data_IF_175113087376
#
_entry.id   IF_175113087376
#
_cell.length_a   1.000
_cell.length_b   1.000
_cell.length_c   1.000
_cell.angle_alpha   90.00
_cell.angle_beta   90.00
_cell.angle_gamma   90.00
#
_symmetry.space_group_name_H-M   'P 1'
#
loop_
_entity.id
_entity.type
_entity.pdbx_description
1 polymer ?
#
# COMPACT_ATOMS: atom_id res chain seq x y z
N UNK A 1 10.29 -15.02 -67.30
CA UNK A 1 10.68 -14.57 -66.65
C UNK A 1 10.25 -13.78 -65.74
N UNK A 2 10.28 -13.56 -64.32
CA UNK A 2 9.35 -12.88 -63.59
C UNK A 2 9.97 -11.98 -62.91
N UNK A 3 9.86 -10.73 -62.87
CA UNK A 3 10.72 -9.69 -62.27
C UNK A 3 10.58 -9.77 -60.82
N UNK A 4 11.69 -9.65 -60.56
CA UNK A 4 11.98 -9.72 -59.06
C UNK A 4 12.08 -8.06 -59.08
N UNK A 5 10.93 -7.96 -58.09
CA UNK A 5 11.09 -6.56 -56.89
C UNK A 5 11.48 -6.57 -55.69
N UNK A 6 12.37 -6.00 -55.17
CA UNK A 6 13.26 -5.16 -54.26
C UNK A 6 12.33 -4.48 -53.60
N UNK A 7 11.69 -5.18 -52.06
CA UNK A 7 11.41 -3.98 -51.38
C UNK A 7 11.95 -3.57 -50.48
N UNK A 8 12.45 -2.41 -50.31
CA UNK A 8 13.29 -1.29 -49.47
C UNK A 8 12.84 -1.80 -48.05
N UNK A 9 13.49 -2.25 -47.18
CA UNK A 9 13.63 -1.76 -45.67
C UNK A 9 13.45 -0.39 -45.35
N UNK A 10 13.08 0.17 -44.72
CA UNK A 10 13.15 1.25 -44.03
C UNK A 10 12.03 1.29 -42.93
N UNK A 11 12.28 1.28 -41.63
CA UNK A 11 11.86 2.15 -40.31
C UNK A 11 10.48 2.50 -40.41
N UNK A 12 9.73 1.85 -39.55
CA UNK A 12 9.38 2.49 -38.39
C UNK A 12 9.73 2.36 -36.82
N UNK A 13 10.36 3.27 -36.60
CA UNK A 13 10.80 3.34 -34.87
C UNK A 13 9.38 3.61 -34.85
N UNK A 14 8.37 3.03 -34.20
CA UNK A 14 7.11 3.15 -33.35
C UNK A 14 8.19 3.87 -32.01
N UNK A 15 8.25 5.25 -31.93
CA UNK A 15 7.98 5.86 -30.53
C UNK A 15 7.81 5.10 -29.38
N UNK A 16 8.36 4.99 -28.40
CA UNK A 16 7.95 4.55 -27.35
C UNK A 16 7.80 5.99 -26.90
N UNK A 17 5.98 5.53 -26.40
CA UNK A 17 4.96 6.83 -25.93
C UNK A 17 5.66 6.62 -24.58
N UNK A 18 6.41 7.15 -24.08
CA UNK A 18 6.87 7.75 -22.74
C UNK A 18 5.41 7.64 -22.01
N UNK A 19 4.89 6.98 -21.59
CA UNK A 19 3.98 6.91 -20.50
C UNK A 19 3.64 8.08 -19.45
N UNK A 20 3.16 8.89 -19.52
CA UNK A 20 3.45 10.24 -18.64
C UNK A 20 3.47 9.57 -17.24
N UNK A 21 4.51 9.41 -16.82
CA UNK A 21 3.36 8.49 -15.37
C UNK A 21 2.96 10.05 -14.91
N UNK A 22 1.32 10.40 -15.00
CA UNK A 22 1.15 11.23 -13.98
C UNK A 22 1.24 10.97 -12.33
N UNK A 23 1.80 11.61 -11.78
CA UNK A 23 2.53 12.01 -10.56
C UNK A 23 1.77 10.83 -9.76
N UNK A 24 2.59 9.79 -9.07
CA UNK A 24 1.91 8.81 -8.57
C UNK A 24 1.58 9.46 -7.03
N UNK A 25 0.04 9.59 -7.16
CA UNK A 25 -0.45 10.28 -5.79
C UNK A 25 -0.58 9.29 -4.85
N UNK A 26 0.31 8.30 -4.59
CA UNK A 26 0.27 7.35 -3.88
C UNK A 26 1.99 7.26 -3.46
N UNK A 27 2.12 7.39 -2.10
CA UNK A 27 3.43 7.45 -1.38
C UNK A 27 3.57 6.14 -1.13
N UNK A 28 2.74 5.36 -0.90
CA UNK A 28 3.17 3.62 -0.69
C UNK A 28 2.08 3.10 -1.85
N UNK A 29 3.00 1.89 -2.54
CA UNK A 29 2.39 1.26 -3.25
C UNK A 29 1.60 0.32 -2.73
N UNK A 30 1.56 -0.34 -1.57
CA UNK A 30 0.71 -1.25 -0.90
C UNK A 30 -0.47 -0.26 -0.53
N UNK A 31 -0.32 0.69 -0.25
CA UNK A 31 -2.18 1.08 -0.20
C UNK A 31 -2.16 1.30 -1.48
N UNK A 32 -1.93 1.75 -2.39
CA UNK A 32 -2.58 2.12 -3.44
C UNK A 32 -3.15 0.87 -4.29
N UNK A 33 -2.60 -0.04 -3.98
CA UNK A 33 -2.76 -2.12 -4.17
C UNK A 33 -4.06 -2.03 -3.39
N UNK A 34 -4.23 -1.66 -2.40
CA UNK A 34 -5.15 -2.31 -1.43
C UNK A 34 -6.03 -1.73 -1.68
N UNK A 35 -6.66 -0.12 -1.94
CA UNK A 35 -7.24 1.31 -2.17
C UNK A 35 -7.94 0.89 -3.67
N UNK A 36 -7.26 0.09 -5.08
CA UNK A 36 -8.08 -0.32 -6.28
C UNK A 36 -8.43 -1.81 -5.55
N UNK A 37 -8.31 -2.53 -5.04
CA UNK A 37 -8.33 -3.99 -4.16
C UNK A 37 -10.12 -2.84 -4.07
N UNK A 38 -10.27 -2.65 -2.71
CA UNK A 38 -11.19 -1.55 -1.93
C UNK A 38 -12.49 -1.65 -3.56
N UNK A 39 -12.02 -0.28 -4.41
CA UNK A 39 -12.43 0.06 -4.97
C UNK A 39 -13.88 -1.00 -5.63
N UNK A 40 -12.47 -2.07 -6.23
CA UNK A 40 -13.67 -2.88 -7.04
C UNK A 40 -14.56 -3.94 -5.83
N UNK A 41 -13.83 -4.43 -4.64
CA UNK A 41 -15.37 -4.93 -3.74
C UNK A 41 -15.90 -4.05 -3.27
N UNK A 42 -15.89 -2.74 -3.31
CA UNK A 42 -17.32 -2.19 -2.77
C UNK A 42 -18.33 -2.11 -4.01
N UNK A 43 -17.52 -1.78 -5.05
CA UNK A 43 -18.78 -1.63 -6.16
C UNK A 43 -18.72 -3.41 -6.58
N UNK A 44 -18.25 -4.35 -6.27
CA UNK A 44 -19.17 -5.78 -6.30
C UNK A 44 -20.50 -5.90 -5.12
N UNK A 45 -19.88 -5.33 -3.77
CA UNK A 45 -20.73 -6.10 -2.75
C UNK A 45 -22.06 -4.96 -2.82
N UNK A 46 -21.42 -3.59 -3.37
CA UNK A 46 -23.18 -3.22 -3.72
C UNK A 46 -23.97 -3.77 -4.79
N UNK A 47 -23.61 -4.30 -5.10
CA UNK A 47 -24.13 -5.01 -6.35
C UNK A 47 -25.42 -6.18 -5.90
N UNK A 48 -24.61 -6.69 -4.31
CA UNK A 48 -25.36 -7.27 -3.84
C UNK A 48 -25.84 -6.96 -2.54
N UNK A 49 -25.79 -5.81 -2.12
CA UNK A 49 -26.44 -5.02 -0.80
C UNK A 49 -28.16 -5.48 -0.63
N UNK A 50 -28.34 -5.46 0.44
CA UNK A 50 -29.57 -5.40 1.12
C UNK A 50 -29.94 -4.29 1.63
N UNK A 51 -29.50 -3.32 2.22
CA UNK A 51 -29.44 -1.84 3.05
C UNK A 51 -31.04 -1.27 2.07
N UNK A 52 -31.76 -0.67 2.48
CA UNK A 52 -33.44 -0.01 1.74
C UNK A 52 -32.77 1.09 1.45
N UNK A 53 -31.47 1.77 1.83
CA UNK A 53 -30.63 3.10 1.24
C UNK A 53 -29.36 3.28 0.86
N UNK A 54 -29.02 4.33 0.24
CA UNK A 54 -27.58 4.18 -0.34
C UNK A 54 -26.25 4.37 0.47
N UNK A 55 -26.52 5.09 1.45
CA UNK A 55 -25.30 5.85 2.26
C UNK A 55 -24.69 4.30 3.46
N UNK A 56 -25.90 3.13 3.71
CA UNK A 56 -26.04 2.49 4.74
C UNK A 56 -25.73 1.48 3.00
N UNK A 57 -26.15 0.96 1.95
CA UNK A 57 -25.46 0.17 1.41
C UNK A 57 -23.80 0.46 0.74
N UNK A 58 -23.42 2.01 0.98
CA UNK A 58 -21.57 2.60 1.16
C UNK A 58 -21.29 1.23 2.15
N UNK A 59 -21.83 2.04 2.81
CA UNK A 59 -21.04 1.01 4.46
C UNK A 59 -21.17 -0.32 4.25
N UNK A 60 -21.87 -1.19 4.55
CA UNK A 60 -22.21 -2.19 4.52
C UNK A 60 -21.15 -3.00 3.12
N UNK A 61 -21.03 -2.57 2.04
CA UNK A 61 -19.72 -2.53 1.27
C UNK A 61 -18.70 -2.62 1.52
N UNK A 62 -18.02 -1.36 2.53
CA UNK A 62 -17.06 -0.74 2.66
C UNK A 62 -16.42 -1.84 3.62
N UNK A 63 -17.08 -1.77 4.49
CA UNK A 63 -17.16 -2.67 5.93
C UNK A 63 -17.03 -4.24 5.46
N UNK A 64 -17.29 -4.81 4.19
CA UNK A 64 -17.30 -6.24 3.72
C UNK A 64 -15.54 -6.51 2.95
N UNK A 65 -15.39 -5.00 1.92
CA UNK A 65 -14.42 -5.29 2.00
C UNK A 65 -13.16 -5.12 2.69
N UNK A 66 -13.08 -4.17 3.94
CA UNK A 66 -12.77 -4.11 4.95
C UNK A 66 -12.15 -5.69 5.45
N UNK A 67 -13.51 -6.48 5.66
CA UNK A 67 -13.12 -7.94 6.27
C UNK A 67 -12.65 -8.67 5.18
N UNK A 68 -13.22 -8.61 3.81
CA UNK A 68 -11.77 -9.48 2.63
C UNK A 68 -10.64 -9.20 2.52
N UNK A 69 -9.78 -7.54 2.11
CA UNK A 69 -9.05 -7.10 2.49
C UNK A 69 -8.51 -6.12 3.80
N UNK A 70 -7.86 -6.52 4.68
CA UNK A 70 -7.60 -5.44 5.44
C UNK A 70 -6.35 -4.43 5.10
N UNK A 71 -7.44 -2.97 5.99
CA UNK A 71 -6.70 -1.99 5.48
C UNK A 71 -5.07 -1.84 6.81
N UNK A 72 -4.01 -1.15 5.50
CA UNK A 72 -2.82 -0.60 6.37
C UNK A 72 -2.93 -0.51 8.02
N UNK A 73 -1.76 -0.72 8.74
CA UNK A 73 -2.35 0.01 10.10
C UNK A 73 -3.11 -1.02 11.00
N UNK A 74 -4.13 -1.82 10.07
CA UNK A 74 -4.96 -3.06 11.19
C UNK A 74 -4.10 -3.89 11.57
N UNK A 75 -4.64 -4.30 13.13
CA UNK A 75 -4.16 -5.62 13.70
C UNK A 75 -4.31 -7.04 12.25
N UNK A 76 -5.87 -6.92 11.93
CA UNK A 76 -5.82 -7.56 10.76
C UNK A 76 -4.75 -8.00 9.53
N UNK A 77 -4.59 -6.57 9.29
CA UNK A 77 -3.78 -6.38 8.20
C UNK A 77 -1.80 -6.73 8.79
N UNK A 78 -1.90 -6.32 9.69
CA UNK A 78 -0.49 -6.96 10.22
C UNK A 78 -0.07 -8.40 10.48
N UNK A 79 -1.45 -9.15 11.07
CA UNK A 79 -1.48 -10.71 11.65
C UNK A 79 -1.35 -11.44 9.98
N UNK A 80 -2.27 -10.89 9.11
CA UNK A 80 -2.59 -11.46 7.57
C UNK A 80 -0.85 -11.38 6.87
N UNK A 81 -0.08 -10.12 7.32
CA UNK A 81 1.08 -10.21 6.48
C UNK A 81 2.30 -10.65 6.97
N UNK A 82 2.34 -10.20 8.71
CA UNK A 82 4.24 -10.73 9.33
C UNK A 82 3.38 -11.67 9.77
N UNK A 83 2.54 -12.17 10.13
CA UNK A 83 2.70 -13.61 10.87
C UNK A 83 3.34 -15.10 10.79
N UNK A 84 3.76 -14.92 9.56
CA UNK A 84 4.54 -16.07 8.60
C UNK A 84 6.05 -15.14 9.10
N UNK A 85 6.38 -14.10 9.63
CA UNK A 85 7.99 -13.31 9.41
C UNK A 85 8.90 -13.87 10.18
N UNK A 86 10.01 -14.49 9.65
CA UNK A 86 11.14 -14.38 10.92
C UNK A 86 11.87 -13.33 11.37
N UNK A 87 12.10 -13.41 12.57
CA UNK A 87 12.65 -12.14 13.39
C UNK A 87 13.81 -11.45 12.44
N UNK A 88 14.75 -11.61 11.49
CA UNK A 88 15.57 -11.44 10.09
C UNK A 88 14.17 -10.48 9.00
N UNK A 89 13.30 -11.14 8.85
CA UNK A 89 12.30 -10.27 8.05
C UNK A 89 12.18 -9.31 8.58
N UNK A 90 11.29 -9.74 9.79
CA UNK A 90 10.45 -8.14 10.75
C UNK A 90 11.68 -7.47 10.97
N UNK A 91 13.18 -7.89 10.85
CA UNK A 91 14.13 -6.49 11.02
C UNK A 91 14.20 -5.82 9.79
N UNK A 92 14.24 -5.81 8.68
CA UNK A 92 13.79 -5.48 7.54
C UNK A 92 12.94 -5.14 7.06
N UNK A 93 11.54 -5.47 7.64
CA UNK A 93 10.67 -4.61 7.46
C UNK A 93 10.32 -3.62 8.37
N UNK A 94 10.71 -3.69 9.63
CA UNK A 94 10.69 -2.43 10.55
C UNK A 94 11.79 -1.39 9.84
N UNK A 95 12.77 -1.39 9.66
CA UNK A 95 13.59 -0.34 8.42
C UNK A 95 12.88 0.12 7.69
N UNK A 96 11.84 -0.80 6.49
CA UNK A 96 10.62 0.33 5.62
C UNK A 96 10.04 1.01 6.14
N UNK A 97 9.34 0.41 7.32
CA UNK A 97 8.02 0.92 7.74
C UNK A 97 8.75 2.24 8.55
N UNK A 98 9.91 2.56 9.28
CA UNK A 98 10.37 3.55 9.93
C UNK A 98 10.52 4.49 8.67
N UNK A 99 11.39 4.21 7.64
CA UNK A 99 11.92 5.26 6.63
C UNK A 99 10.28 5.40 5.83
N UNK A 100 9.43 5.00 6.19
CA UNK A 100 7.84 5.29 5.69
C UNK A 100 7.69 6.17 6.31
N UNK A 101 7.41 5.71 7.85
CA UNK A 101 6.98 7.09 8.65
C UNK A 101 7.73 8.28 8.17
N UNK A 102 8.84 8.66 8.14
CA UNK A 102 9.49 9.37 8.03
C UNK A 102 9.39 10.40 7.03
N UNK A 103 8.85 9.72 5.34
CA UNK A 103 7.78 9.97 4.58
C UNK A 103 7.14 10.46 4.22
N UNK A 104 6.20 10.39 5.56
CA UNK A 104 4.52 10.54 5.94
C UNK A 104 4.54 11.91 6.26
N UNK A 105 5.51 11.90 7.45
CA UNK A 105 5.75 13.00 8.00
C UNK A 105 5.70 14.39 7.03
N UNK A 106 6.03 13.89 6.21
CA UNK A 106 5.95 15.58 5.61
C UNK A 106 4.66 15.98 4.31
N UNK A 107 3.90 15.45 4.72
CA UNK A 107 2.36 15.11 3.76
C UNK A 107 1.68 15.56 4.23
N UNK A 108 1.16 17.25 5.13
CA UNK A 108 0.32 17.89 5.18
C UNK A 108 -0.87 18.12 3.78
N UNK A 109 -0.28 18.21 2.64
CA UNK A 109 -0.94 18.75 1.67
C UNK A 109 -2.33 17.73 1.52
N UNK A 110 -3.65 18.33 1.34
CA UNK A 110 -5.35 17.77 1.84
C UNK A 110 -5.50 17.31 0.41
N UNK A 111 -4.34 17.44 -0.63
CA UNK A 111 -4.65 16.27 -2.16
C UNK A 111 -4.25 15.29 -2.61
N UNK A 112 -4.17 14.11 -1.63
CA UNK A 112 -3.34 13.09 -1.70
C UNK A 112 -4.45 11.91 -1.41
N UNK A 113 -5.17 10.79 -2.74
CA UNK A 113 -6.01 10.29 -2.46
C UNK A 113 -5.41 8.91 -1.73
N UNK A 114 -5.76 8.34 -1.02
CA UNK A 114 -5.03 6.90 -0.07
C UNK A 114 -4.16 7.39 0.90
N UNK A 115 -5.05 7.95 1.75
CA UNK A 115 -4.65 8.45 3.38
C UNK A 115 -3.61 7.19 4.04
N UNK A 116 -2.50 6.65 4.11
CA UNK A 116 -1.82 6.30 4.83
C UNK A 116 -1.11 6.99 6.12
N UNK A 117 -1.24 6.90 6.64
CA UNK A 117 -1.07 7.98 8.12
C UNK A 117 0.03 7.41 8.80
N UNK A 118 1.09 8.48 9.59
CA UNK A 118 1.80 7.51 11.06
C UNK A 118 1.42 7.04 11.80
N UNK A 119 0.56 7.59 12.34
CA UNK A 119 -0.21 6.02 12.71
C UNK A 119 -0.78 5.11 12.78
N UNK A 120 -1.44 4.65 10.94
CA UNK A 120 -1.29 3.22 10.76
C UNK A 120 0.06 2.51 10.38
N UNK A 121 1.42 3.68 10.21
CA UNK A 121 2.63 2.86 10.07
C UNK A 121 3.12 2.91 11.38
N UNK A 122 2.81 3.31 12.22
CA UNK A 122 3.42 2.87 14.02
C UNK A 122 2.36 1.89 14.47
N UNK A 123 1.16 1.80 14.35
CA UNK A 123 0.53 0.15 14.60
C UNK A 123 1.40 -0.64 13.85
N UNK A 124 1.67 -0.89 12.67
CA UNK A 124 2.17 -1.62 12.09
C UNK A 124 3.37 -2.00 12.76
N UNK A 125 4.23 -0.62 13.05
CA UNK A 125 5.93 -0.74 13.96
C UNK A 125 5.78 -1.49 14.98
N UNK A 126 4.76 -1.13 15.81
CA UNK A 126 4.07 -1.97 16.86
C UNK A 126 3.83 -3.25 17.30
N UNK A 127 3.48 -4.00 16.34
CA UNK A 127 2.72 -5.19 15.94
C UNK A 127 4.02 -5.82 15.79
N UNK A 128 4.94 -5.83 14.89
CA UNK A 128 5.97 -6.27 14.35
C UNK A 128 6.79 -6.44 15.64
N UNK A 129 7.36 -5.15 16.09
CA UNK A 129 8.23 -5.15 17.19
C UNK A 129 7.98 -6.07 18.72
N UNK A 130 6.03 -6.10 19.06
CA UNK A 130 5.72 -7.06 20.41
C UNK A 130 6.05 -8.59 19.85
N UNK A 131 5.48 -8.17 18.52
CA UNK A 131 5.34 -10.14 18.07
C UNK A 131 6.66 -11.07 17.44
N UNK A 132 7.49 -10.20 16.93
CA UNK A 132 8.21 -11.10 16.13
C UNK A 132 9.57 -10.13 16.70
N UNK A 133 10.17 -9.40 17.15
CA UNK A 133 11.22 -8.75 17.71
C UNK A 133 11.10 -8.46 19.56
N UNK A 134 10.14 -9.48 20.06
CA UNK A 134 10.42 -9.27 21.49
C UNK A 134 10.70 -7.85 22.28
N UNK A 135 10.24 -7.09 21.67
CA UNK A 135 9.92 -5.62 22.35
C UNK A 135 8.61 -5.20 23.21
N UNK A 136 8.52 -4.96 24.31
CA UNK A 136 7.52 -4.53 24.99
C UNK A 136 7.12 -2.70 24.67
N UNK A 137 6.26 -2.49 25.01
CA UNK A 137 5.27 -0.96 24.88
C UNK A 137 6.10 -0.36 23.50
N UNK A 138 6.34 -0.93 22.44
CA UNK A 138 7.44 -0.28 21.43
C UNK A 138 6.50 0.84 20.67
N UNK A 139 7.43 1.94 20.61
CA UNK A 139 6.93 3.03 19.35
C UNK A 139 7.47 3.10 18.44
N UNK A 140 7.31 4.84 17.72
CA UNK A 140 8.80 5.04 16.49
C UNK A 140 10.05 5.23 16.99
N UNK A 141 9.81 5.78 18.33
CA UNK A 141 11.39 6.17 18.98
C UNK A 141 11.82 4.41 19.23
N UNK A 142 11.22 3.79 19.96
CA UNK A 142 12.36 2.50 20.42
C UNK A 142 12.40 1.64 18.97
N UNK A 143 11.60 1.71 17.74
CA UNK A 143 11.87 1.25 16.87
C UNK A 143 12.80 1.57 16.07
N UNK A 144 13.45 3.54 16.07
CA UNK A 144 14.67 3.81 15.84
C UNK A 144 15.92 3.51 16.33
N UNK A 145 15.83 3.21 17.82
CA UNK A 145 16.96 3.08 18.61
C UNK A 145 17.15 1.40 18.59
N UNK A 146 15.95 0.44 18.07
CA UNK A 146 16.27 -1.01 17.66
C UNK A 146 17.14 -1.13 16.43
N UNK A 147 16.95 -0.33 15.58
CA UNK A 147 17.89 -0.18 14.92
C UNK A 147 18.99 0.55 14.37
N UNK A 148 19.11 1.01 15.48
CA UNK A 148 20.41 2.20 15.80
C UNK A 148 20.59 3.36 14.86
N UNK A 149 19.29 3.94 14.42
CA UNK A 149 19.12 5.51 13.62
C UNK A 149 18.66 6.43 14.97
N UNK A 150 19.04 7.28 14.04
CA UNK A 150 18.67 8.81 14.96
C UNK A 150 17.24 9.14 15.08
N UNK A 151 17.29 9.62 16.54
CA UNK A 151 15.76 10.16 17.37
C UNK A 151 15.71 11.58 16.30
N UNK A 152 16.12 12.22 15.38
CA UNK A 152 15.57 13.07 14.94
C UNK A 152 14.09 13.02 13.98
#
# INVERSE_FOLDING_TARGET
MKVFKLYILATLITVVSGNVMAADRYVDPIQKKIDEQHSALVQKYKKTCKARNRISCQFEAQDRAEEDIPSRGSIAYSKSVYSSYTSAQAKEKLKELVSLYDKVDGQSKSSWDGKLTQVNIESEIRWLMSNKLGQSAPDIYSAKLYLGLPLR
#
